data_IF_626504246833
#
_entry.id   IF_626504246833
#
_cell.length_a   1.000
_cell.length_b   1.000
_cell.length_c   1.000
_cell.angle_alpha   90.00
_cell.angle_beta   90.00
_cell.angle_gamma   90.00
#
_symmetry.space_group_name_H-M   'P 1'
#
loop_
_entity.id
_entity.type
_entity.pdbx_description
1 polymer ?
#
# COMPACT_ATOMS: atom_id res chain seq x y z
N UNK A 1 -9.32 -18.08 -67.59
CA UNK A 1 -9.37 -19.48 -65.89
C UNK A 1 -8.27 -18.49 -65.31
N UNK A 2 -8.97 -18.32 -64.29
CA UNK A 2 -10.02 -18.94 -63.21
C UNK A 2 -10.12 -17.81 -62.06
N UNK A 3 -11.41 -17.50 -61.58
CA UNK A 3 -11.92 -16.51 -60.48
C UNK A 3 -11.97 -17.01 -59.59
N UNK A 4 -11.25 -16.69 -58.23
CA UNK A 4 -11.61 -16.98 -57.36
C UNK A 4 -11.37 -15.77 -55.90
N UNK A 5 -11.53 -14.87 -55.62
CA UNK A 5 -12.76 -15.06 -54.26
C UNK A 5 -12.12 -15.55 -53.32
N UNK A 6 -11.87 -14.61 -52.18
CA UNK A 6 -11.99 -14.79 -51.27
C UNK A 6 -11.80 -13.24 -49.90
N UNK A 7 -12.81 -12.73 -50.38
CA UNK A 7 -13.30 -11.73 -49.15
C UNK A 7 -13.85 -12.63 -48.28
N UNK A 8 -13.56 -12.14 -46.92
CA UNK A 8 -14.15 -12.30 -45.24
C UNK A 8 -13.00 -13.97 -45.01
N UNK A 9 -12.66 -13.28 -43.71
CA UNK A 9 -13.22 -13.38 -42.49
C UNK A 9 -12.32 -12.39 -41.44
N UNK A 10 -12.72 -11.80 -40.61
CA UNK A 10 -12.19 -11.57 -39.59
C UNK A 10 -10.41 -10.77 -39.60
N UNK A 11 -10.37 -9.47 -39.15
CA UNK A 11 -10.74 -8.35 -37.70
C UNK A 11 -10.49 -9.61 -36.74
N UNK A 12 -9.44 -9.95 -36.64
CA UNK A 12 -8.52 -10.29 -35.31
C UNK A 12 -8.17 -9.84 -34.49
N UNK A 13 -8.87 -8.86 -33.51
CA UNK A 13 -8.59 -8.35 -32.63
C UNK A 13 -6.98 -7.21 -32.12
N UNK A 14 -7.32 -6.15 -32.89
CA UNK A 14 -7.04 -5.25 -32.02
C UNK A 14 -6.89 -5.37 -30.40
N UNK A 15 -6.18 -6.43 -29.52
CA UNK A 15 -5.59 -5.96 -28.37
C UNK A 15 -5.42 -4.66 -27.97
N UNK A 16 -6.10 -3.82 -28.21
CA UNK A 16 -6.36 -2.75 -26.83
C UNK A 16 -6.18 -3.31 -25.89
N UNK A 17 -5.01 -3.39 -25.51
CA UNK A 17 -4.52 -3.71 -24.00
C UNK A 17 -5.40 -2.71 -23.24
N UNK A 18 -6.73 -2.53 -22.85
CA UNK A 18 -7.70 -2.07 -22.01
C UNK A 18 -6.51 -2.14 -20.72
N UNK A 19 -5.94 -1.11 -20.65
CA UNK A 19 -4.88 -0.60 -19.35
C UNK A 19 -6.38 -0.02 -19.01
N UNK A 20 -6.89 -0.84 -18.18
CA UNK A 20 -7.80 -0.97 -17.29
C UNK A 20 -7.56 0.91 -16.58
N UNK A 21 -8.70 1.23 -16.58
CA UNK A 21 -8.55 3.06 -15.38
C UNK A 21 -8.13 2.40 -14.14
N UNK A 22 -7.09 2.33 -13.80
CA UNK A 22 -7.06 2.13 -12.62
C UNK A 22 -7.18 3.62 -12.16
N UNK A 23 -8.04 3.53 -11.54
CA UNK A 23 -8.29 4.64 -10.75
C UNK A 23 -6.96 5.54 -9.85
N UNK A 24 -6.61 6.49 -10.61
CA UNK A 24 -5.28 6.94 -10.28
C UNK A 24 -5.41 7.30 -8.95
N UNK A 25 -6.15 7.09 -8.06
CA UNK A 25 -5.98 7.47 -6.83
C UNK A 25 -5.21 6.12 -6.12
N UNK A 26 -6.01 4.98 -6.27
CA UNK A 26 -5.49 3.52 -5.93
C UNK A 26 -4.06 3.91 -5.98
N UNK A 27 -3.09 4.31 -7.23
CA UNK A 27 -1.93 3.83 -7.72
C UNK A 27 -0.99 4.67 -6.61
N UNK A 28 -1.61 6.20 -6.78
CA UNK A 28 -0.89 7.18 -5.42
C UNK A 28 -0.64 6.45 -4.10
N UNK A 29 -2.07 6.09 -3.85
CA UNK A 29 -1.86 5.99 -2.74
C UNK A 29 -0.86 4.47 -1.79
N UNK A 30 -1.23 3.44 -3.49
CA UNK A 30 -0.15 2.06 -3.26
C UNK A 30 1.38 2.55 -3.35
N UNK A 31 1.82 3.95 -3.91
CA UNK A 31 3.00 4.23 -4.03
C UNK A 31 3.44 4.76 -1.94
N UNK A 32 2.40 5.49 -1.78
CA UNK A 32 2.84 5.98 -0.32
C UNK A 32 2.83 5.05 0.85
N UNK A 33 2.04 3.63 0.49
CA UNK A 33 2.91 2.51 1.49
C UNK A 33 4.20 2.13 1.00
N UNK A 34 4.29 1.87 -0.56
CA UNK A 34 5.61 1.51 -0.63
C UNK A 34 6.74 2.67 -0.01
N UNK A 35 6.52 3.84 -0.23
CA UNK A 35 7.73 4.63 0.49
C UNK A 35 7.60 4.96 1.82
N UNK A 36 6.74 4.34 2.55
CA UNK A 36 6.24 3.89 3.97
C UNK A 36 7.47 2.95 4.51
N UNK A 37 7.39 1.49 3.63
CA UNK A 37 7.93 0.22 4.01
C UNK A 37 9.24 0.51 3.59
N UNK A 38 9.74 1.58 2.95
CA UNK A 38 11.14 2.21 1.98
C UNK A 38 11.70 2.65 3.45
N UNK A 39 11.19 3.82 4.28
CA UNK A 39 11.42 4.46 5.25
C UNK A 39 11.61 3.38 6.62
N UNK A 40 10.74 3.10 6.31
CA UNK A 40 11.10 1.65 7.35
C UNK A 40 12.19 0.84 7.59
N UNK A 41 12.69 0.41 5.99
CA UNK A 41 13.73 -0.19 6.40
C UNK A 41 15.15 0.41 6.41
N UNK A 42 15.09 1.86 5.87
CA UNK A 42 16.26 3.05 6.46
C UNK A 42 16.36 3.56 7.89
N UNK A 43 14.58 2.88 8.34
CA UNK A 43 14.59 3.40 9.79
C UNK A 43 14.76 4.87 9.90
N UNK A 44 14.39 5.67 8.94
CA UNK A 44 14.13 7.07 8.89
C UNK A 44 12.54 6.89 9.26
N UNK A 45 12.63 7.35 10.59
CA UNK A 45 11.50 7.28 11.04
C UNK A 45 10.76 8.68 11.22
N UNK A 46 12.08 9.56 10.99
CA UNK A 46 11.78 11.54 11.04
C UNK A 46 10.71 11.32 9.90
N UNK A 47 11.43 10.80 8.45
CA UNK A 47 10.84 11.35 7.41
C UNK A 47 9.35 10.61 7.54
N UNK A 48 9.21 9.17 7.88
CA UNK A 48 8.03 9.29 8.02
C UNK A 48 7.01 9.82 8.20
N UNK A 49 7.07 10.53 10.10
CA UNK A 49 6.67 11.33 10.54
C UNK A 49 5.97 12.44 10.20
N UNK A 50 7.11 13.09 9.25
CA UNK A 50 7.30 14.20 8.87
C UNK A 50 6.03 14.32 7.28
N UNK A 51 6.74 13.52 6.55
CA UNK A 51 6.41 13.73 5.43
C UNK A 51 4.55 12.32 4.53
N UNK A 52 5.33 11.72 5.10
CA UNK A 52 4.17 10.12 4.95
C UNK A 52 3.09 10.45 5.60
N UNK A 53 3.16 10.41 6.85
CA UNK A 53 1.35 10.19 7.70
C UNK A 53 0.98 12.22 7.77
N UNK A 54 -0.20 11.62 7.78
CA UNK A 54 -1.01 12.83 7.96
C UNK A 54 -0.87 13.76 9.21
N UNK A 55 -1.70 14.67 9.05
CA UNK A 55 -1.87 15.40 10.31
C UNK A 55 -2.87 15.45 11.42
N UNK A 56 -3.75 14.46 10.87
CA UNK A 56 -4.71 13.50 12.14
C UNK A 56 -4.29 12.43 12.48
N UNK A 57 -3.09 12.01 12.16
CA UNK A 57 -2.13 10.78 12.59
C UNK A 57 -1.50 11.69 13.62
N UNK A 58 -0.83 12.60 13.82
CA UNK A 58 0.25 13.42 14.18
C UNK A 58 -0.40 14.03 15.28
N UNK A 59 -1.44 13.89 15.54
CA UNK A 59 -2.63 15.07 16.49
C UNK A 59 -3.02 13.40 17.25
N UNK A 60 -2.87 12.70 16.97
CA UNK A 60 -3.59 11.19 17.90
C UNK A 60 -2.22 10.32 18.20
N UNK A 61 -1.09 10.63 17.91
CA UNK A 61 -0.06 10.16 18.60
C UNK A 61 1.46 11.27 18.84
N UNK A 62 1.74 11.45 19.77
CA UNK A 62 3.15 12.13 19.51
C UNK A 62 4.69 11.68 18.86
N UNK A 63 5.26 12.66 18.32
CA UNK A 63 6.17 12.12 17.86
C UNK A 63 7.26 11.16 18.72
N UNK A 64 7.48 11.42 19.94
CA UNK A 64 8.24 10.36 20.76
C UNK A 64 7.49 8.82 20.75
N UNK A 65 6.29 8.99 21.14
CA UNK A 65 5.66 7.72 21.12
C UNK A 65 5.64 6.90 20.15
N UNK A 66 5.36 7.54 19.02
CA UNK A 66 5.15 6.90 17.59
C UNK A 66 6.67 6.50 17.26
N UNK A 67 7.97 7.17 17.75
CA UNK A 67 9.48 6.54 17.66
C UNK A 67 9.51 5.50 18.09
N UNK A 68 9.26 5.34 19.75
CA UNK A 68 9.16 4.23 20.34
C UNK A 68 8.33 3.32 19.87
N UNK A 69 7.25 3.12 19.32
CA UNK A 69 6.23 2.25 18.57
C UNK A 69 7.20 1.72 17.33
N UNK A 70 7.68 2.30 16.80
CA UNK A 70 8.46 2.00 15.22
C UNK A 70 9.44 1.63 15.75
N UNK A 71 10.34 1.95 16.56
CA UNK A 71 11.68 1.59 16.94
C UNK A 71 11.17 -0.16 17.34
N UNK A 72 10.47 -0.41 18.26
CA UNK A 72 9.73 -1.67 18.82
C UNK A 72 9.41 -2.73 17.41
N UNK A 73 8.55 -1.76 16.62
CA UNK A 73 8.58 -2.95 14.74
C UNK A 73 9.22 -3.14 14.43
N UNK A 74 10.44 -2.45 13.86
CA UNK A 74 11.59 -2.64 14.08
C UNK A 74 12.42 -4.01 14.48
N UNK A 75 12.44 -3.69 15.96
CA UNK A 75 13.44 -4.61 16.27
C UNK A 75 12.48 -6.02 16.55
N UNK A 76 11.21 -5.96 16.78
CA UNK A 76 10.07 -7.43 16.42
C UNK A 76 10.18 -8.00 15.27
N UNK A 77 9.50 -7.01 14.53
CA UNK A 77 9.36 -7.52 12.76
C UNK A 77 11.24 -7.72 12.27
N UNK A 78 11.59 -7.04 12.13
CA UNK A 78 13.16 -7.25 11.27
C UNK A 78 12.50 -6.09 10.20
N UNK A 79 13.72 -6.12 9.20
CA UNK A 79 13.36 -5.80 7.80
C UNK A 79 12.20 -6.16 6.75
N UNK A 80 11.56 -4.93 6.88
CA UNK A 80 10.88 -5.66 5.64
C UNK A 80 10.80 -6.30 4.35
N UNK A 81 10.25 -7.05 3.80
CA UNK A 81 11.02 -7.62 2.32
C UNK A 81 9.77 -7.83 0.90
N UNK A 82 8.69 -7.89 1.26
CA UNK A 82 7.48 -7.67 0.57
C UNK A 82 6.13 -7.98 0.75
N UNK A 83 5.19 -7.09 0.22
CA UNK A 83 4.08 -7.09 0.67
C UNK A 83 3.29 -7.78 -0.64
N UNK A 84 1.87 -8.25 -0.54
CA UNK A 84 0.66 -8.73 -1.34
C UNK A 84 0.19 -7.57 -1.04
N UNK A 85 -0.77 -6.87 -2.32
CA UNK A 85 -2.03 -6.62 -1.92
C UNK A 85 -3.11 -7.43 -2.03
N UNK A 86 -3.52 -7.63 -1.04
CA UNK A 86 -4.75 -8.44 -0.83
C UNK A 86 -6.35 -7.65 -1.17
N UNK A 87 -6.32 -6.38 -0.40
CA UNK A 87 -7.60 -5.61 -0.83
C UNK A 87 -7.31 -4.24 -1.24
N UNK A 88 -7.68 -3.65 -2.24
CA UNK A 88 -8.07 -2.17 -1.84
C UNK A 88 -9.53 -1.39 -2.24
N UNK A 89 -9.45 -0.32 -1.18
CA UNK A 89 -11.30 -0.25 -1.16
C UNK A 89 -11.80 1.51 -0.80
N UNK A 90 -12.33 2.27 -1.59
CA UNK A 90 -12.74 3.54 -1.23
C UNK A 90 -13.72 3.88 -0.06
N UNK A 91 -13.07 3.95 0.92
CA UNK A 91 -13.63 4.22 2.16
C UNK A 91 -14.32 5.82 1.96
N UNK A 92 -15.93 5.61 1.76
CA UNK A 92 -16.92 6.99 1.68
C UNK A 92 -16.93 7.47 2.93
N UNK A 93 -16.99 8.76 2.98
CA UNK A 93 -16.98 9.10 4.03
C UNK A 93 -18.25 10.83 4.36
N UNK A 94 -19.07 10.77 5.14
CA UNK A 94 -20.12 11.39 4.57
C UNK A 94 -19.73 12.96 4.23
N UNK A 95 -18.83 13.30 4.90
CA UNK A 95 -17.99 14.92 4.85
C UNK A 95 -16.54 14.63 4.42
N UNK A 96 -16.35 15.04 3.57
CA UNK A 96 -14.49 15.30 2.82
C UNK A 96 -14.12 14.82 1.45
N UNK A 97 -13.34 14.11 1.34
CA UNK A 97 -12.59 13.95 0.36
C UNK A 97 -12.68 11.94 0.57
N UNK A 98 -12.87 11.33 -0.11
CA UNK A 98 -12.94 9.84 -0.04
C UNK A 98 -11.31 9.69 0.57
N UNK A 99 -11.58 8.12 1.48
CA UNK A 99 -10.04 7.53 1.81
C UNK A 99 -10.17 6.48 1.27
N UNK A 100 -8.80 5.84 0.88
CA UNK A 100 -8.49 4.88 0.22
C UNK A 100 -7.84 3.66 1.34
N UNK A 101 -8.61 2.74 1.70
CA UNK A 101 -8.19 1.27 2.20
C UNK A 101 -7.27 0.46 1.39
N UNK A 102 -6.27 0.28 1.72
CA UNK A 102 -5.40 -1.02 1.33
C UNK A 102 -4.51 -2.09 2.51
N UNK A 103 -5.29 -3.45 2.32
CA UNK A 103 -4.69 -4.17 3.01
C UNK A 103 -3.33 -5.00 2.46
N UNK A 104 -2.45 -5.23 3.12
CA UNK A 104 -1.57 -6.20 2.19
C UNK A 104 -0.81 -7.41 3.63
N UNK A 105 -1.12 -8.54 2.64
CA UNK A 105 -0.07 -9.52 3.17
C UNK A 105 0.89 -9.25 3.31
N UNK A 106 1.97 -9.17 4.37
CA UNK A 106 3.23 -8.38 4.06
C UNK A 106 4.23 -9.18 5.22
N UNK A 107 5.64 -9.61 4.55
CA UNK A 107 6.50 -10.40 5.27
C UNK A 107 7.71 -9.74 5.35
N UNK A 108 8.10 -9.44 6.54
CA UNK A 108 9.05 -9.27 7.46
C UNK A 108 10.15 -10.18 7.76
N UNK A 109 11.40 -10.31 8.00
CA UNK A 109 12.66 -11.33 8.68
C UNK A 109 12.16 -12.08 9.47
N UNK A 110 11.18 -11.52 10.08
CA UNK A 110 11.14 -12.43 11.73
C UNK A 110 9.72 -12.68 11.38
N UNK A 111 8.08 -12.22 10.91
CA UNK A 111 7.12 -12.69 11.07
C UNK A 111 6.76 -12.31 9.72
N UNK A 112 5.44 -12.65 9.36
CA UNK A 112 4.26 -12.29 8.44
C UNK A 112 3.32 -12.20 8.99
N UNK A 113 2.46 -10.66 8.68
CA UNK A 113 1.36 -10.36 9.42
C UNK A 113 0.76 -9.71 7.76
N UNK A 114 -0.85 -9.11 8.18
CA UNK A 114 -1.37 -8.55 7.77
C UNK A 114 -1.47 -7.10 8.21
N UNK A 115 -1.11 -6.10 6.91
CA UNK A 115 -1.10 -5.12 7.55
C UNK A 115 -2.56 -3.72 6.63
N UNK A 116 -3.36 -3.58 7.53
CA UNK A 116 -4.22 -2.55 6.84
C UNK A 116 -3.86 -0.61 7.29
N UNK A 117 -3.68 0.19 5.86
CA UNK A 117 -3.55 1.32 5.86
C UNK A 117 -4.70 2.14 5.50
N UNK A 118 -5.21 3.29 5.57
CA UNK A 118 -6.20 4.14 5.59
C UNK A 118 -5.40 5.39 5.07
N UNK A 119 -5.32 5.72 3.21
CA UNK A 119 -4.82 6.88 2.86
C UNK A 119 -5.91 7.86 2.67
N UNK A 120 -5.41 9.12 3.01
CA UNK A 120 -6.40 10.24 2.43
C UNK A 120 -5.58 11.42 1.99
N UNK A 121 -6.50 12.14 1.43
CA UNK A 121 -5.89 13.17 0.50
C UNK A 121 -5.40 13.80 1.28
N UNK A 122 -4.34 14.86 1.40
CA UNK A 122 -3.93 16.19 2.23
C UNK A 122 -3.04 16.72 1.42
N UNK A 123 -4.02 18.29 1.12
CA UNK A 123 -3.05 19.38 0.36
C UNK A 123 -2.64 18.37 -0.90
N UNK A 124 -3.43 17.82 -1.72
CA UNK A 124 -2.96 17.17 -2.93
C UNK A 124 -2.02 16.34 -2.96
N UNK A 125 -1.75 15.45 -1.86
CA UNK A 125 -0.63 14.18 -1.61
C UNK A 125 -1.50 13.23 -0.70
N UNK A 126 -1.18 12.32 -1.21
CA UNK A 126 -1.83 11.09 -0.53
C UNK A 126 -0.82 10.61 0.91
N UNK A 127 -1.28 10.63 2.26
CA UNK A 127 -1.00 10.43 3.38
C UNK A 127 -1.59 8.97 3.82
N UNK A 128 -0.64 8.73 5.24
CA UNK A 128 -1.22 7.43 6.00
C UNK A 128 -2.19 8.45 7.37
N UNK A 129 -3.43 8.06 7.36
CA UNK A 129 -4.30 8.45 8.09
C UNK A 129 -3.97 7.32 9.70
N UNK A 130 -4.27 5.98 9.29
CA UNK A 130 -4.04 4.84 10.07
C UNK A 130 -3.60 3.95 9.25
N UNK A 131 -2.36 3.29 10.14
CA UNK A 131 -2.18 2.01 10.01
C UNK A 131 -2.59 1.03 11.25
N UNK A 132 -2.77 -0.26 10.86
CA UNK A 132 -3.05 -1.83 11.26
C UNK A 132 -2.62 -3.03 11.20
N UNK A 133 -2.06 -3.60 12.19
CA UNK A 133 -1.25 -5.08 12.12
C UNK A 133 -1.99 -5.41 12.79
N UNK A 134 -2.66 -6.77 11.78
CA UNK A 134 -3.44 -7.98 12.53
C UNK A 134 -2.75 -9.31 12.00
N UNK A 135 -3.44 -10.47 12.30
CA UNK A 135 -2.83 -11.43 11.90
C UNK A 135 -1.38 -11.86 12.05
N UNK A 136 -0.62 -11.77 13.12
CA UNK A 136 0.65 -11.45 12.97
C UNK A 136 0.89 -13.21 13.15
N UNK A 137 1.80 -13.91 12.53
CA UNK A 137 2.59 -15.34 12.65
C UNK A 137 4.10 -15.00 12.04
N UNK A 138 4.78 -15.82 12.89
CA UNK A 138 5.96 -16.30 13.10
C UNK A 138 6.60 -16.51 11.58
N UNK A 139 7.53 -16.08 11.07
CA UNK A 139 8.23 -16.65 9.83
C UNK A 139 9.43 -17.41 10.23
N UNK A 140 9.91 -17.32 11.30
CA UNK A 140 11.27 -17.76 11.31
C UNK A 140 11.12 -18.30 13.10
N UNK A 141 10.99 -19.60 13.79
CA UNK A 141 11.59 -19.81 14.90
C UNK A 141 13.01 -20.48 15.12
N UNK A 142 13.03 -19.22 15.94
CA UNK A 142 14.96 -19.38 16.70
C UNK A 142 14.65 -20.81 17.16
N UNK A 143 15.31 -21.91 16.25
CA UNK A 143 15.52 -23.35 17.13
C UNK A 143 16.69 -22.37 18.53
N UNK A 144 16.37 -22.37 19.25
CA UNK A 144 17.50 -22.07 20.62
C UNK A 144 17.80 -23.43 21.49
#
# INVERSE_FOLDING_TARGET
MKKYKFYIVGVMLSTQVLIGCSDEGSRDAMLTVEAFHEQFNLKDFEKIYVDIVSKEFKDSMTKSDYFSLMNKNASVLGSYQYGRLLKSDQVKVLIGDGNIRLTYHSIYSNYELNEMFIIKKEDGRDKIKQIVYDDIHVVTLKEK
#
